data_IF_531160109807
#
_entry.id   IF_531160109807
#
_cell.length_a   1.000
_cell.length_b   1.000
_cell.length_c   1.000
_cell.angle_alpha   90.00
_cell.angle_beta   90.00
_cell.angle_gamma   90.00
#
_symmetry.space_group_name_H-M   'P 1'
#
loop_
_entity.id
_entity.type
_entity.pdbx_description
1 polymer ?
#
# COMPACT_ATOMS: atom_id res chain seq x y z
N UNK A 1 -14.28 15.34 5.30
CA UNK A 1 -13.24 14.93 6.98
C UNK A 1 -12.42 13.60 5.69
N UNK A 2 -11.12 13.92 6.34
CA UNK A 2 -10.79 12.77 5.55
C UNK A 2 -10.80 11.44 5.85
N UNK A 3 -10.69 11.07 7.01
CA UNK A 3 -10.85 9.86 7.68
C UNK A 3 -11.97 9.53 8.25
N UNK A 4 -12.68 8.42 8.41
CA UNK A 4 -14.07 8.03 8.73
C UNK A 4 -13.95 7.58 10.10
N UNK A 5 -14.88 7.33 11.26
CA UNK A 5 -14.86 7.00 12.59
C UNK A 5 -14.06 6.11 12.94
N UNK A 6 -14.27 4.94 12.53
CA UNK A 6 -13.29 3.59 12.70
C UNK A 6 -11.75 4.39 11.84
N UNK A 7 -11.54 4.62 11.01
CA UNK A 7 -10.30 5.18 10.40
C UNK A 7 -9.61 5.78 11.14
N UNK A 8 -10.07 6.83 11.80
CA UNK A 8 -9.40 7.28 13.00
C UNK A 8 -9.09 6.54 14.14
N UNK A 9 -9.86 6.11 14.23
CA UNK A 9 -9.88 4.99 15.75
C UNK A 9 -8.45 3.72 15.14
N UNK A 10 -8.33 3.71 13.98
CA UNK A 10 -6.95 2.58 13.56
C UNK A 10 -6.32 3.61 13.75
N UNK A 11 -6.18 4.73 12.72
CA UNK A 11 -5.05 5.50 12.57
C UNK A 11 -4.05 5.72 14.18
N UNK A 12 -4.58 6.08 15.18
CA UNK A 12 -4.25 6.43 16.21
C UNK A 12 -3.72 5.39 16.81
N UNK A 13 -4.35 4.07 17.02
CA UNK A 13 -3.64 2.99 17.77
C UNK A 13 -2.32 2.15 16.79
N UNK A 14 -2.29 2.86 15.61
CA UNK A 14 -1.55 2.21 14.62
C UNK A 14 -0.63 3.56 14.90
N UNK A 15 -0.10 4.70 14.72
CA UNK A 15 0.42 5.92 15.67
C UNK A 15 1.33 5.36 16.39
N UNK A 16 0.10 4.88 17.75
CA UNK A 16 0.95 4.71 18.89
C UNK A 16 1.90 3.57 18.62
N UNK A 17 1.78 2.62 17.71
CA UNK A 17 2.02 1.13 17.76
C UNK A 17 3.72 1.23 17.26
N UNK A 18 3.69 2.10 16.48
CA UNK A 18 4.91 2.45 15.10
C UNK A 18 5.46 3.86 14.79
N UNK A 19 4.67 4.41 15.58
CA UNK A 19 4.79 5.97 14.81
C UNK A 19 5.67 6.53 15.01
N UNK A 20 6.75 5.89 16.33
CA UNK A 20 8.52 5.96 16.98
C UNK A 20 9.02 5.72 15.32
N UNK A 21 9.05 4.84 14.60
CA UNK A 21 9.29 4.06 13.44
C UNK A 21 9.16 4.34 12.42
N UNK A 22 7.93 4.91 11.79
CA UNK A 22 7.79 5.42 10.49
C UNK A 22 6.83 6.73 10.37
N UNK A 23 7.15 7.37 9.22
CA UNK A 23 6.05 7.83 9.26
C UNK A 23 4.80 7.63 8.34
N UNK A 24 3.35 8.05 8.93
CA UNK A 24 2.65 7.65 8.39
C UNK A 24 1.66 8.71 7.55
N UNK A 25 1.19 8.18 6.23
CA UNK A 25 0.20 9.04 5.45
C UNK A 25 -1.09 8.05 5.49
N UNK A 26 -2.30 9.04 5.27
CA UNK A 26 -3.19 8.51 5.03
C UNK A 26 -3.80 8.83 3.87
N UNK A 27 -5.05 7.90 3.29
CA UNK A 27 -5.32 8.28 2.05
C UNK A 27 -4.81 8.76 0.59
N UNK A 28 -3.87 7.90 0.53
CA UNK A 28 -3.06 7.91 -0.45
C UNK A 28 -3.46 7.20 -1.99
N UNK A 29 -3.83 7.97 -3.49
CA UNK A 29 -4.11 7.22 -4.46
C UNK A 29 -3.07 6.38 -4.96
N UNK A 30 -3.25 5.51 -5.31
CA UNK A 30 -2.85 4.07 -5.76
C UNK A 30 -1.91 4.76 -6.65
N UNK A 31 -1.77 5.61 -7.41
CA UNK A 31 -1.54 6.11 -8.57
C UNK A 31 -0.70 7.51 -8.18
N UNK A 32 0.05 7.76 -6.92
CA UNK A 32 0.76 8.61 -6.44
C UNK A 32 1.93 7.35 -6.19
N UNK A 33 1.97 6.43 -5.93
CA UNK A 33 2.92 5.88 -5.53
C UNK A 33 3.16 4.66 -7.00
N UNK A 34 2.69 4.26 -7.80
CA UNK A 34 2.75 3.37 -9.19
C UNK A 34 3.66 4.53 -9.99
N UNK A 35 4.55 3.59 -10.42
CA UNK A 35 4.63 4.55 -12.09
C UNK A 35 5.28 3.39 -12.76
N UNK A 36 4.91 4.07 -14.02
CA UNK A 36 4.90 3.20 -14.69
C UNK A 36 5.67 2.24 -15.60
N UNK A 37 6.08 1.67 -15.89
CA UNK A 37 7.15 0.86 -16.53
C UNK A 37 8.18 1.51 -17.94
N UNK A 38 9.48 1.89 -17.83
CA UNK A 38 9.93 2.07 -18.69
C UNK A 38 9.55 2.11 -20.08
N UNK A 39 9.89 2.45 -21.45
CA UNK A 39 9.37 1.94 -22.32
C UNK A 39 7.72 1.36 -23.28
N UNK A 40 6.60 1.67 -21.63
CA UNK A 40 5.24 1.42 -21.61
C UNK A 40 4.40 2.62 -22.93
N UNK A 41 3.63 2.16 -23.56
CA UNK A 41 3.04 3.18 -24.71
C UNK A 41 1.93 3.83 -24.06
N UNK A 42 2.21 5.26 -24.09
CA UNK A 42 0.88 6.19 -23.23
C UNK A 42 -0.49 5.71 -23.40
N UNK A 43 -1.20 4.96 -24.55
CA UNK A 43 -2.26 4.08 -24.54
C UNK A 43 -2.38 2.95 -23.56
N UNK A 44 -1.12 2.23 -23.24
CA UNK A 44 -1.05 1.31 -22.23
C UNK A 44 -1.63 1.93 -20.63
N UNK A 45 0.00 2.79 -20.20
CA UNK A 45 -0.12 3.42 -19.27
C UNK A 45 -1.86 4.38 -18.60
N UNK A 46 -2.01 4.97 -19.69
CA UNK A 46 -3.22 5.60 -19.66
C UNK A 46 -4.64 4.66 -19.64
N UNK A 47 -4.97 3.94 -20.06
CA UNK A 47 -5.95 2.21 -19.76
C UNK A 47 -5.31 1.87 -18.37
N UNK A 48 -4.79 1.54 -17.95
CA UNK A 48 -4.25 0.39 -16.59
C UNK A 48 -4.61 1.89 -15.38
N UNK A 49 -3.68 3.47 -15.81
CA UNK A 49 -4.05 4.16 -14.89
C UNK A 49 -5.50 4.83 -14.16
N UNK A 50 -6.40 4.64 -15.28
CA UNK A 50 -7.60 4.79 -15.22
C UNK A 50 -8.87 3.39 -14.68
N UNK A 51 -7.76 2.66 -14.54
CA UNK A 51 -8.31 1.47 -14.08
C UNK A 51 -8.18 1.84 -12.49
N UNK A 52 -7.33 2.21 -12.21
CA UNK A 52 -6.77 2.79 -10.61
C UNK A 52 -7.24 4.09 -10.25
N UNK A 53 -7.66 4.65 -10.78
CA UNK A 53 -7.81 6.76 -10.38
C UNK A 53 -8.63 7.03 -8.95
N UNK A 54 -9.31 6.10 -8.89
CA UNK A 54 -10.33 6.17 -7.41
C UNK A 54 -9.84 5.02 -6.40
N UNK A 55 -8.27 4.21 -6.52
CA UNK A 55 -8.39 3.18 -5.85
C UNK A 55 -7.49 4.57 -4.67
N UNK A 56 -7.47 3.78 -3.60
CA UNK A 56 -6.18 4.10 -2.29
C UNK A 56 -5.91 3.64 -1.22
N UNK A 57 -4.74 3.88 -0.88
CA UNK A 57 -4.85 2.84 0.38
C UNK A 57 -4.79 3.85 1.52
N UNK A 58 -5.61 2.89 2.59
CA UNK A 58 -6.17 3.76 3.29
C UNK A 58 -4.89 4.43 4.56
N UNK A 59 -3.59 3.41 4.42
CA UNK A 59 -2.18 4.16 5.00
C UNK A 59 -1.16 3.91 4.45
N UNK A 60 0.02 4.51 4.44
CA UNK A 60 1.44 4.56 3.77
C UNK A 60 2.14 4.82 4.87
N UNK A 61 2.90 3.60 5.10
CA UNK A 61 3.95 3.23 5.71
C UNK A 61 5.62 3.73 4.91
N UNK A 62 6.70 5.21 5.66
CA UNK A 62 7.54 5.50 5.26
C UNK A 62 8.60 5.33 6.11
N UNK A 63 9.45 5.34 5.44
CA UNK A 63 10.93 5.43 6.42
C UNK A 63 11.08 6.82 6.59
N UNK A 64 11.23 6.89 8.26
CA UNK A 64 11.59 8.31 8.82
C UNK A 64 12.53 9.04 7.93
N UNK A 65 13.78 8.55 7.46
CA UNK A 65 15.21 9.00 7.19
C UNK A 65 14.88 9.52 5.52
N UNK A 66 14.30 9.18 4.70
CA UNK A 66 13.90 9.18 3.84
C UNK A 66 12.57 9.39 2.73
N UNK A 67 11.68 8.83 3.66
CA UNK A 67 10.15 8.72 3.39
C UNK A 67 9.82 7.53 2.35
N UNK A 68 11.06 6.56 2.10
CA UNK A 68 10.50 5.26 1.11
C UNK A 68 9.53 4.83 1.88
N UNK A 69 8.70 3.86 1.03
CA UNK A 69 7.45 3.50 1.31
C UNK A 69 8.10 1.89 1.54
N UNK A 70 7.53 1.25 2.92
CA UNK A 70 7.91 0.25 3.28
C UNK A 70 6.71 -0.87 3.51
N UNK A 71 5.37 -0.13 3.37
CA UNK A 71 4.20 -0.78 3.60
C UNK A 71 3.02 -0.18 3.42
N UNK A 72 2.04 -0.55 2.65
CA UNK A 72 0.89 -0.08 2.64
C UNK A 72 -0.27 -1.12 3.26
N UNK A 73 -1.10 -0.13 3.92
CA UNK A 73 -2.46 -0.48 4.78
C UNK A 73 -3.82 -0.34 4.34
N UNK A 74 -4.68 -1.56 3.99
CA UNK A 74 -5.84 -1.13 4.14
C UNK A 74 -6.97 -2.02 5.29
N UNK A 75 -7.80 -1.56 5.14
CA UNK A 75 -9.32 -1.91 6.09
C UNK A 75 -10.32 -1.78 5.42
N UNK A 76 -10.64 -2.83 5.72
CA UNK A 76 -11.83 -4.20 5.34
C UNK A 76 -13.12 -4.31 6.29
N UNK A 77 -14.18 -4.03 6.00
CA UNK A 77 -15.27 -4.45 6.10
C UNK A 77 -15.04 -6.32 6.57
N UNK A 78 -15.74 -6.69 8.14
CA UNK A 78 -15.80 -7.90 8.34
C UNK A 78 -16.86 -8.44 7.38
N UNK A 79 -17.64 -7.89 6.84
CA UNK A 79 -18.89 -8.35 5.90
C UNK A 79 -18.50 -8.53 4.55
N UNK A 80 -17.34 -8.22 4.41
CA UNK A 80 -16.67 -8.37 2.97
C UNK A 80 -16.16 -9.87 3.14
N UNK A 81 -16.42 -10.65 3.33
CA UNK A 81 -15.55 -12.33 3.78
C UNK A 81 -15.77 -12.93 3.30
N UNK A 82 -15.00 -13.50 1.93
CA UNK A 82 -14.95 -14.36 1.00
C UNK A 82 -15.37 -14.60 0.03
N UNK A 83 -16.28 -13.77 -0.48
CA UNK A 83 -17.20 -13.96 -1.91
C UNK A 83 -16.58 -12.77 -3.23
N UNK A 84 -16.03 -12.14 -2.91
CA UNK A 84 -15.33 -10.96 -3.57
C UNK A 84 -13.86 -11.05 -3.83
N UNK A 85 -13.55 -11.72 -4.21
CA UNK A 85 -12.29 -12.36 -4.27
C UNK A 85 -12.43 -11.64 -6.31
N UNK A 86 -13.23 -11.56 -6.80
CA UNK A 86 -13.25 -11.13 -8.59
C UNK A 86 -12.11 -9.83 -8.38
N UNK A 87 -12.39 -8.90 -7.94
CA UNK A 87 -11.79 -7.62 -7.86
C UNK A 87 -10.74 -7.04 -7.28
N UNK A 88 -9.83 -7.47 -6.39
CA UNK A 88 -8.86 -6.99 -5.51
C UNK A 88 -7.53 -6.21 -6.22
N UNK A 89 -8.19 -5.41 -6.62
CA UNK A 89 -7.16 -4.72 -7.81
C UNK A 89 -6.06 -4.50 -7.08
N UNK A 90 -6.13 -4.66 -5.72
CA UNK A 90 -4.77 -4.10 -5.22
C UNK A 90 -3.73 -5.09 -5.11
N UNK A 91 -3.81 -5.78 -4.68
CA UNK A 91 -3.25 -7.37 -4.14
C UNK A 91 -2.25 -7.71 -5.52
N UNK A 92 -2.60 -7.61 -6.60
CA UNK A 92 -1.87 -8.11 -7.72
C UNK A 92 -0.90 -6.72 -8.12
N UNK A 93 -1.40 -5.49 -8.18
CA UNK A 93 -0.60 -4.36 -8.14
C UNK A 93 0.60 -4.84 -7.22
N UNK A 94 0.60 -4.53 -5.69
CA UNK A 94 1.37 -4.76 -4.54
C UNK A 94 2.12 -6.00 -5.01
N UNK A 95 1.74 -6.93 -4.80
CA UNK A 95 2.71 -8.48 -5.06
C UNK A 95 3.91 -8.26 -6.10
N UNK A 96 3.47 -6.99 -7.50
CA UNK A 96 4.51 -6.83 -8.60
C UNK A 96 4.96 -5.58 -8.11
N UNK A 97 4.59 -4.78 -7.69
CA UNK A 97 5.76 -4.22 -6.83
C UNK A 97 6.56 -4.20 -5.47
N UNK A 98 6.54 -5.27 -5.37
CA UNK A 98 7.02 -6.25 -4.15
C UNK A 98 6.85 -5.50 -3.02
N UNK A 99 5.40 -4.40 -2.72
CA UNK A 99 5.00 -4.12 -1.89
C UNK A 99 4.48 -4.44 -0.94
N UNK A 100 4.80 -4.34 0.29
CA UNK A 100 3.74 -5.39 1.62
C UNK A 100 3.00 -4.48 1.53
N UNK A 101 1.42 -5.11 1.35
CA UNK A 101 -0.04 -4.87 1.95
C UNK A 101 -0.27 -5.37 2.71
N UNK A 102 -0.55 -4.89 4.00
CA UNK A 102 -1.29 -5.09 5.29
C UNK A 102 -2.45 -5.30 5.77
N UNK A 103 -3.30 -5.88 5.83
CA UNK A 103 -5.06 -5.69 5.66
C UNK A 103 -5.48 -5.70 6.98
N UNK A 104 -6.12 -5.04 7.66
CA UNK A 104 -6.82 -4.85 9.06
C UNK A 104 -8.41 -4.78 9.10
N UNK A 105 -8.97 -5.75 9.80
CA UNK A 105 -10.69 -5.93 9.57
C UNK A 105 -11.05 -4.68 10.25
N UNK A 106 -11.71 -3.98 9.92
CA UNK A 106 -12.12 -2.86 10.41
C UNK A 106 -13.31 -3.16 11.94
N UNK A 107 -12.65 -2.79 12.84
CA UNK A 107 -13.41 -2.97 14.18
C UNK A 107 -13.11 -2.13 15.44
N UNK A 108 -13.65 -1.98 16.72
CA UNK A 108 -13.74 -1.05 17.41
C UNK A 108 -13.01 -1.41 18.93
N UNK A 109 -11.99 -2.07 18.73
CA UNK A 109 -11.25 -2.53 19.65
C UNK A 109 -9.92 -2.39 18.84
N UNK A 110 -8.80 -2.06 18.86
CA UNK A 110 -7.25 -2.39 17.59
C UNK A 110 -6.32 -2.71 18.88
N UNK A 111 -6.17 -3.71 19.33
CA UNK A 111 -4.43 -4.22 20.04
C UNK A 111 -3.19 -3.08 19.49
N UNK A 112 -2.62 -2.58 19.64
CA UNK A 112 -0.79 -1.80 19.45
C UNK A 112 -0.12 -2.96 19.46
N UNK A 113 -0.15 -4.01 19.88
CA UNK A 113 1.21 -5.09 19.62
C UNK A 113 0.36 -5.88 18.68
N UNK A 114 -0.74 -6.05 18.69
CA UNK A 114 -0.47 -6.56 16.70
C UNK A 114 -0.69 -6.15 15.76
N UNK A 115 -1.04 -4.81 15.92
CA UNK A 115 -0.88 -4.09 14.51
C UNK A 115 1.01 -3.74 14.43
N UNK A 116 1.60 -3.68 15.45
CA UNK A 116 3.05 -3.64 15.77
C UNK A 116 3.60 -4.93 15.01
N UNK A 117 3.33 -5.91 15.69
CA UNK A 117 3.63 -7.55 15.26
C UNK A 117 3.58 -8.07 13.74
N UNK A 118 1.73 -7.46 13.24
CA UNK A 118 1.91 -7.90 11.79
C UNK A 118 2.75 -6.74 10.93
N UNK A 119 2.46 -5.67 11.03
CA UNK A 119 3.55 -4.32 10.28
C UNK A 119 5.09 -4.92 10.22
N UNK A 120 5.71 -5.49 11.27
CA UNK A 120 6.77 -5.99 11.51
C UNK A 120 7.30 -7.08 10.47
N UNK A 121 6.63 -7.76 10.91
CA UNK A 121 6.42 -9.40 9.91
C UNK A 121 6.64 -9.03 8.54
N UNK A 122 5.77 -8.27 8.08
CA UNK A 122 5.14 -8.02 6.62
C UNK A 122 6.46 -6.73 6.16
N UNK A 123 6.98 -5.82 7.44
CA UNK A 123 8.62 -5.22 6.72
C UNK A 123 9.43 -5.92 6.41
N UNK A 124 10.00 -6.99 5.89
CA UNK A 124 11.43 -7.76 6.05
C UNK A 124 12.04 -6.51 5.48
N UNK A 125 13.05 -6.23 6.58
CA UNK A 125 14.32 -5.44 6.21
C UNK A 125 15.12 -5.59 4.56
N UNK A 126 14.27 -5.24 3.34
CA UNK A 126 15.27 -5.06 2.06
C UNK A 126 14.32 -4.28 1.75
N UNK A 127 15.32 -3.05 1.59
CA UNK A 127 15.09 -1.81 0.60
C UNK A 127 13.98 -2.31 -1.13
N UNK A 128 12.75 -1.90 -0.89
CA UNK A 128 12.19 -2.31 -2.17
C UNK A 128 12.75 -1.03 -2.90
N UNK A 129 14.06 -1.09 -3.59
CA UNK A 129 14.93 -0.71 -4.27
C UNK A 129 15.21 -1.30 -5.52
N UNK A 130 15.14 -0.75 -6.87
CA UNK A 130 15.75 -0.44 -7.85
C UNK A 130 16.40 0.74 -7.82
N UNK A 131 17.75 0.65 -7.93
CA UNK A 131 18.57 1.91 -8.28
C UNK A 131 18.70 2.48 -9.62
N UNK A 132 17.87 3.45 -10.12
CA UNK A 132 18.24 4.07 -10.97
C UNK A 132 19.53 5.26 -10.93
N UNK A 133 20.44 5.81 -11.55
CA UNK A 133 21.24 6.82 -11.50
C UNK A 133 21.11 7.66 -10.14
N UNK A 134 20.39 8.26 -10.40
CA UNK A 134 19.85 9.35 -9.78
C UNK A 134 19.54 9.64 -8.24
N UNK A 135 19.68 8.43 -7.36
CA UNK A 135 19.45 8.68 -6.23
C UNK A 135 18.05 8.63 -5.52
N UNK A 136 16.80 8.87 -6.60
CA UNK A 136 15.42 8.28 -6.27
C UNK A 136 15.01 6.89 -5.91
N UNK A 137 14.54 6.78 -5.00
CA UNK A 137 13.95 5.55 -4.43
C UNK A 137 12.32 5.03 -4.92
N UNK A 138 12.06 3.88 -5.88
CA UNK A 138 10.71 3.92 -6.68
C UNK A 138 10.32 2.55 -6.78
N UNK A 139 9.29 2.16 -6.68
CA UNK A 139 9.20 0.23 -6.71
C UNK A 139 8.59 0.43 -8.68
N UNK A 140 9.20 -1.12 -9.22
CA UNK A 140 8.91 -1.39 -10.52
C UNK A 140 8.84 -2.55 -10.64
N UNK A 141 8.12 -3.21 -11.23
CA UNK A 141 7.09 -4.25 -12.09
C UNK A 141 8.25 -5.28 -13.12
N UNK A 142 8.95 -7.09 -12.53
CA UNK A 142 9.43 -7.70 -13.05
C UNK A 142 9.25 -8.27 -14.64
N UNK A 143 7.81 -8.97 -14.15
CA UNK A 143 7.24 -9.33 -15.90
C UNK A 143 5.99 -8.57 -16.08
N UNK A 144 5.82 -8.76 -17.50
CA UNK A 144 4.54 -8.16 -18.15
C UNK A 144 3.83 -9.97 -18.67
N UNK A 145 3.98 -11.02 -18.21
CA UNK A 145 3.50 -12.04 -18.88
C UNK A 145 2.28 -12.38 -17.98
N UNK A 146 1.23 -12.04 -17.93
CA UNK A 146 -0.10 -12.76 -17.28
C UNK A 146 -1.75 -11.47 -17.50
N UNK A 147 -1.21 -10.69 -17.83
CA UNK A 147 -2.28 -9.69 -17.47
C UNK A 147 -3.25 -9.45 -18.79
N UNK A 148 -4.72 -10.35 -19.00
CA UNK A 148 -5.37 -9.82 -19.73
C UNK A 148 -5.84 -8.37 -18.83
N UNK A 149 -6.58 -7.43 -19.66
CA UNK A 149 -7.17 -6.25 -19.26
C UNK A 149 -8.63 -6.16 -19.42
#
# INVERSE_FOLDING_TARGET
MIFKADEKAFFRTMKDAVGGEYEIFGKIRVTDIIVPKKGASAHAVKKAFNSIEDCYFDFVLCEKTNLAVVCVVQLQDKTHSVRSNEKDTLIPICENLGLPLVRFAITTDYSAGEIQEKLHKAIIKGPFLLVETDGRKEPRISSVDGMKF
#
